data_IF_183722412232
#
_entry.id   IF_183722412232
#
_cell.length_a   1.000
_cell.length_b   1.000
_cell.length_c   1.000
_cell.angle_alpha   90.00
_cell.angle_beta   90.00
_cell.angle_gamma   90.00
#
_symmetry.space_group_name_H-M   'P 1'
#
loop_
_entity.id
_entity.type
_entity.pdbx_description
1 polymer ?
2 non-polymer ?
3 water ?
#
# COMPACT_ATOMS: atom_id res chain seq x y z
N UNK A 9 -10.55 -38.64 9.53
CA UNK A 9 -9.31 -39.20 10.06
C UNK A 9 -8.83 -38.44 11.30
N UNK A 10 -8.03 -39.12 12.13
CA UNK A 10 -7.53 -38.53 13.35
C UNK A 10 -6.42 -37.51 13.10
N UNK A 11 -5.39 -37.89 12.35
CA UNK A 11 -4.19 -37.04 12.27
C UNK A 11 -4.41 -35.78 11.44
N UNK A 12 -4.78 -35.92 10.17
CA UNK A 12 -4.81 -34.78 9.27
C UNK A 12 -5.86 -33.75 9.67
N UNK A 13 -7.09 -34.20 9.96
CA UNK A 13 -8.13 -33.26 10.34
C UNK A 13 -7.83 -32.60 11.68
N UNK A 14 -7.07 -33.26 12.55
CA UNK A 14 -6.58 -32.60 13.75
C UNK A 14 -5.49 -31.59 13.41
N UNK A 15 -4.55 -31.97 12.54
CA UNK A 15 -3.50 -31.04 12.13
C UNK A 15 -4.09 -29.82 11.43
N UNK A 16 -5.05 -30.05 10.52
CA UNK A 16 -5.72 -28.93 9.85
C UNK A 16 -6.39 -28.02 10.87
N UNK A 17 -6.95 -28.61 11.93
CA UNK A 17 -7.52 -27.80 13.00
C UNK A 17 -6.44 -27.05 13.77
N UNK A 18 -5.31 -27.70 14.04
CA UNK A 18 -4.21 -27.02 14.70
C UNK A 18 -3.68 -25.86 13.85
N UNK A 19 -3.53 -26.08 12.54
CA UNK A 19 -3.04 -25.04 11.65
C UNK A 19 -3.98 -23.84 11.70
N UNK A 20 -5.28 -24.10 11.70
CA UNK A 20 -6.26 -23.02 11.78
C UNK A 20 -6.13 -22.24 13.09
N UNK A 21 -5.89 -22.95 14.20
CA UNK A 21 -5.74 -22.29 15.48
C UNK A 21 -4.49 -21.41 15.52
N UNK A 22 -3.39 -21.87 14.92
CA UNK A 22 -2.17 -21.08 14.90
C UNK A 22 -2.35 -19.82 14.06
N UNK A 23 -3.08 -19.94 12.95
CA UNK A 23 -3.30 -18.78 12.09
C UNK A 23 -4.33 -17.82 12.67
N UNK A 24 -5.22 -18.31 13.54
CA UNK A 24 -6.10 -17.41 14.28
C UNK A 24 -5.28 -16.54 15.23
N UNK A 25 -4.22 -17.09 15.80
CA UNK A 25 -3.38 -16.32 16.71
C UNK A 25 -2.51 -15.33 15.95
N UNK A 26 -2.10 -15.70 14.73
CA UNK A 26 -1.36 -14.77 13.88
C UNK A 26 -2.26 -13.60 13.48
N UNK A 27 -3.52 -13.89 13.14
CA UNK A 27 -4.47 -12.81 12.85
C UNK A 27 -4.63 -11.89 14.07
N UNK A 28 -4.69 -12.48 15.26
CA UNK A 28 -4.77 -11.67 16.48
C UNK A 28 -3.54 -10.78 16.64
N UNK A 29 -2.34 -11.35 16.45
CA UNK A 29 -1.13 -10.54 16.50
C UNK A 29 -1.13 -9.46 15.42
N UNK A 30 -1.64 -9.78 14.23
CA UNK A 30 -1.73 -8.77 13.19
C UNK A 30 -2.67 -7.65 13.60
N UNK A 31 -3.83 -8.00 14.16
CA UNK A 31 -4.79 -6.99 14.59
C UNK A 31 -4.21 -6.13 15.70
N UNK A 32 -3.33 -6.69 16.54
CA UNK A 32 -2.73 -5.93 17.62
C UNK A 32 -1.66 -4.99 17.09
N UNK A 33 -0.94 -5.38 16.03
CA UNK A 33 0.02 -4.49 15.40
C UNK A 33 -0.68 -3.33 14.73
N UNK A 34 -1.79 -3.59 14.02
CA UNK A 34 -2.50 -2.53 13.33
C UNK A 34 -3.15 -1.55 14.29
N UNK A 35 -3.44 -1.98 15.52
CA UNK A 35 -3.85 -1.05 16.56
C UNK A 35 -2.69 -0.14 16.97
N UNK A 36 -1.55 -0.76 17.32
CA UNK A 36 -0.38 0.00 17.76
C UNK A 36 0.06 1.00 16.69
N UNK A 37 -0.04 0.62 15.42
CA UNK A 37 0.31 1.53 14.34
C UNK A 37 -0.71 2.66 14.25
N UNK A 38 -1.98 2.33 14.48
CA UNK A 38 -3.03 3.36 14.45
C UNK A 38 -2.82 4.38 15.56
N UNK A 39 -2.30 3.93 16.71
CA UNK A 39 -1.98 4.85 17.80
C UNK A 39 -0.85 5.80 17.40
N UNK A 40 0.12 5.30 16.63
CA UNK A 40 1.24 6.15 16.21
C UNK A 40 0.77 7.23 15.25
N UNK A 41 -0.14 6.88 14.33
CA UNK A 41 -0.67 7.90 13.43
C UNK A 41 -1.48 8.93 14.18
N UNK A 42 -2.27 8.50 15.17
CA UNK A 42 -3.02 9.45 15.99
C UNK A 42 -2.10 10.37 16.77
N UNK A 43 -0.97 9.84 17.26
CA UNK A 43 -0.04 10.69 18.00
C UNK A 43 0.56 11.76 17.10
N UNK A 44 0.99 11.38 15.90
CA UNK A 44 1.64 12.32 15.01
C UNK A 44 0.63 13.20 14.26
N UNK A 45 -0.63 12.77 14.17
CA UNK A 45 -1.66 13.67 13.67
C UNK A 45 -1.79 14.90 14.57
N UNK A 46 -1.75 14.69 15.88
CA UNK A 46 -1.87 15.79 16.83
C UNK A 46 -0.62 16.66 16.84
N UNK A 47 0.55 16.06 16.59
CA UNK A 47 1.80 16.82 16.57
C UNK A 47 1.91 17.68 15.33
N UNK A 48 1.37 17.22 14.19
CA UNK A 48 1.47 17.97 12.95
C UNK A 48 0.45 19.11 12.89
N UNK A 49 -0.66 18.96 13.61
CA UNK A 49 -1.79 19.88 13.46
C UNK A 49 -1.44 21.34 13.72
N UNK A 50 -0.62 21.70 14.71
CA UNK A 50 -0.24 23.12 14.83
C UNK A 50 0.57 23.63 13.65
N UNK A 51 1.36 22.76 13.02
CA UNK A 51 2.16 23.18 11.86
C UNK A 51 1.30 23.37 10.61
N UNK A 52 0.31 22.50 10.40
CA UNK A 52 -0.63 22.70 9.30
C UNK A 52 -1.40 24.00 9.47
N UNK A 53 -1.75 24.32 10.72
CA UNK A 53 -2.40 25.57 11.10
C UNK A 53 -1.58 26.77 10.67
N UNK A 54 -0.29 26.80 11.05
CA UNK A 54 0.58 27.92 10.67
C UNK A 54 0.72 27.98 9.16
N UNK A 55 0.84 26.82 8.52
CA UNK A 55 0.93 26.77 7.07
C UNK A 55 -0.32 27.37 6.43
N UNK A 56 -1.50 27.05 6.98
CA UNK A 56 -2.73 27.62 6.44
C UNK A 56 -2.70 29.14 6.46
N UNK A 57 -2.22 29.75 7.55
CA UNK A 57 -2.13 31.20 7.62
C UNK A 57 -1.14 31.76 6.60
N UNK A 58 -0.02 31.08 6.41
CA UNK A 58 0.97 31.54 5.45
C UNK A 58 0.45 31.39 4.02
N UNK A 59 -0.28 30.31 3.75
CA UNK A 59 -0.82 30.07 2.42
C UNK A 59 -1.82 31.15 2.04
N UNK A 60 -2.62 31.62 3.01
CA UNK A 60 -3.64 32.63 2.76
C UNK A 60 -3.05 33.98 2.38
N UNK A 61 -1.73 34.12 2.49
CA UNK A 61 -0.98 35.29 2.06
C UNK A 61 -0.40 35.12 0.67
N UNK A 62 -0.72 34.02 -0.01
CA UNK A 62 -0.15 33.67 -1.31
C UNK A 62 -1.26 33.56 -2.35
N UNK A 63 -1.38 34.49 -3.28
CA UNK A 63 -2.45 34.41 -4.29
C UNK A 63 -2.28 33.19 -5.18
N UNK A 64 -3.41 32.52 -5.46
CA UNK A 64 -3.46 31.40 -6.40
C UNK A 64 -2.59 30.22 -5.95
N UNK A 65 -2.42 30.04 -4.64
CA UNK A 65 -1.61 28.93 -4.16
C UNK A 65 -2.20 27.59 -4.58
N UNK A 66 -3.48 27.37 -4.28
CA UNK A 66 -4.06 26.04 -4.47
C UNK A 66 -4.37 25.74 -5.93
N UNK A 67 -4.73 26.75 -6.72
CA UNK A 67 -4.92 26.53 -8.16
C UNK A 67 -3.61 26.08 -8.78
N UNK A 68 -2.52 26.74 -8.41
CA UNK A 68 -1.22 26.41 -9.00
C UNK A 68 -0.75 25.04 -8.54
N UNK A 69 -0.92 24.73 -7.26
CA UNK A 69 -0.64 23.39 -6.75
C UNK A 69 -1.37 22.33 -7.57
N UNK A 70 -2.64 22.57 -7.89
CA UNK A 70 -3.43 21.57 -8.61
C UNK A 70 -3.00 21.49 -10.08
N UNK A 71 -2.74 22.64 -10.69
CA UNK A 71 -2.35 22.66 -12.10
C UNK A 71 -1.00 21.97 -12.32
N UNK A 72 -0.11 22.02 -11.34
CA UNK A 72 1.21 21.42 -11.47
C UNK A 72 1.26 20.02 -10.88
N UNK A 73 0.12 19.44 -10.50
CA UNK A 73 0.10 18.09 -9.95
C UNK A 73 -0.15 17.08 -11.07
N UNK A 74 0.64 16.01 -11.16
CA UNK A 74 0.53 15.10 -12.32
C UNK A 74 -0.83 14.45 -12.50
N UNK A 75 -1.56 14.15 -11.41
CA UNK A 75 -2.86 13.52 -11.57
C UNK A 75 -4.02 14.53 -11.60
N UNK A 76 -3.97 15.54 -10.74
CA UNK A 76 -5.12 16.43 -10.60
C UNK A 76 -5.19 17.42 -11.77
N UNK A 77 -4.05 17.77 -12.37
CA UNK A 77 -4.03 18.72 -13.48
C UNK A 77 -4.98 18.31 -14.59
N UNK A 78 -5.10 17.00 -14.84
CA UNK A 78 -5.96 16.53 -15.92
C UNK A 78 -7.44 16.67 -15.58
N UNK A 79 -7.77 16.91 -14.32
CA UNK A 79 -9.16 17.07 -13.90
C UNK A 79 -9.66 18.50 -14.03
N UNK A 80 -8.80 19.46 -14.33
CA UNK A 80 -9.18 20.87 -14.42
C UNK A 80 -9.44 21.28 -15.85
N UNK A 81 -10.63 21.81 -16.10
CA UNK A 81 -10.91 22.55 -17.31
C UNK A 81 -10.48 24.00 -17.18
N UNK A 82 -10.69 24.76 -18.26
CA UNK A 82 -10.27 26.15 -18.28
C UNK A 82 -11.03 26.98 -17.24
N UNK A 83 -12.36 26.87 -17.24
CA UNK A 83 -13.15 27.66 -16.31
C UNK A 83 -13.05 27.15 -14.89
N UNK A 84 -12.72 25.86 -14.70
CA UNK A 84 -12.46 25.36 -13.37
C UNK A 84 -11.33 26.12 -12.70
N UNK A 85 -10.27 26.44 -13.46
CA UNK A 85 -9.16 27.21 -12.91
C UNK A 85 -9.61 28.60 -12.46
N UNK A 86 -10.45 29.27 -13.27
CA UNK A 86 -10.99 30.55 -12.86
C UNK A 86 -11.73 30.46 -11.53
N UNK A 87 -12.51 29.39 -11.33
CA UNK A 87 -13.23 29.25 -10.07
C UNK A 87 -12.28 28.99 -8.92
N UNK A 88 -11.26 28.16 -9.14
CA UNK A 88 -10.34 27.79 -8.07
C UNK A 88 -9.44 28.96 -7.66
N UNK A 89 -9.37 30.03 -8.46
CA UNK A 89 -8.72 31.25 -8.03
C UNK A 89 -9.18 31.69 -6.64
N UNK A 90 -10.46 31.47 -6.33
CA UNK A 90 -11.06 31.92 -5.10
C UNK A 90 -10.88 30.92 -3.96
N UNK A 91 -10.15 29.84 -4.20
CA UNK A 91 -9.90 28.83 -3.17
C UNK A 91 -8.73 29.31 -2.29
N UNK A 92 -9.05 29.74 -1.07
CA UNK A 92 -8.05 30.30 -0.19
C UNK A 92 -7.47 29.27 0.77
N UNK A 93 -8.21 28.21 1.05
CA UNK A 93 -7.84 27.30 2.12
C UNK A 93 -8.35 25.90 1.81
N UNK A 94 -7.50 24.92 2.03
CA UNK A 94 -7.87 23.50 1.94
C UNK A 94 -7.48 22.87 3.27
N UNK A 95 -8.42 22.15 3.88
CA UNK A 95 -8.18 21.46 5.13
C UNK A 95 -8.54 19.99 4.99
N UNK A 96 -7.76 19.14 5.66
CA UNK A 96 -8.01 17.71 5.70
C UNK A 96 -8.01 17.28 7.17
N UNK A 97 -9.09 16.62 7.60
CA UNK A 97 -9.24 16.18 8.97
C UNK A 97 -9.57 14.69 8.96
N UNK A 98 -8.64 13.88 9.47
CA UNK A 98 -8.96 12.49 9.79
C UNK A 98 -9.70 12.46 11.11
N UNK A 99 -10.78 11.69 11.16
CA UNK A 99 -11.53 11.60 12.41
C UNK A 99 -10.67 10.90 13.46
N UNK A 100 -11.01 11.16 14.73
CA UNK A 100 -10.12 10.80 15.83
C UNK A 100 -9.72 9.32 15.76
N UNK A 101 -10.70 8.44 15.59
CA UNK A 101 -10.45 7.01 15.54
C UNK A 101 -9.91 6.55 14.19
N UNK A 102 -9.75 7.47 13.23
CA UNK A 102 -9.08 7.21 11.95
C UNK A 102 -9.93 6.30 11.07
N UNK A 103 -10.32 5.13 11.60
CA UNK A 103 -11.14 4.19 10.84
C UNK A 103 -12.43 4.82 10.36
N UNK A 104 -13.06 5.66 11.19
CA UNK A 104 -14.32 6.28 10.82
C UNK A 104 -14.26 6.98 9.47
N UNK A 105 -13.16 7.69 9.21
CA UNK A 105 -12.98 8.31 7.91
C UNK A 105 -12.31 9.67 7.98
N UNK A 106 -12.56 10.50 6.98
CA UNK A 106 -11.93 11.82 6.94
C UNK A 106 -12.80 12.77 6.12
N UNK A 107 -12.51 14.05 6.25
CA UNK A 107 -13.22 15.14 5.58
C UNK A 107 -12.22 16.12 4.97
N UNK A 108 -12.56 16.64 3.78
CA UNK A 108 -11.77 17.65 3.12
C UNK A 108 -12.65 18.89 2.94
N UNK A 109 -12.14 20.05 3.34
CA UNK A 109 -12.88 21.30 3.28
C UNK A 109 -12.18 22.24 2.31
N UNK A 110 -12.97 22.82 1.40
CA UNK A 110 -12.47 23.83 0.47
C UNK A 110 -13.16 25.16 0.79
N UNK A 111 -12.37 26.13 1.24
CA UNK A 111 -12.88 27.45 1.61
C UNK A 111 -12.70 28.39 0.42
N UNK A 112 -13.80 28.99 -0.04
CA UNK A 112 -13.77 29.92 -1.15
C UNK A 112 -14.14 31.33 -0.69
N UNK A 113 -13.54 32.32 -1.35
CA UNK A 113 -14.01 33.68 -1.23
C UNK A 113 -15.24 33.86 -2.10
N UNK A 114 -15.97 34.95 -1.86
CA UNK A 114 -17.13 35.27 -2.69
C UNK A 114 -16.72 35.30 -4.16
N UNK A 115 -17.50 34.62 -5.00
CA UNK A 115 -17.08 34.30 -6.36
C UNK A 115 -18.31 34.32 -7.25
N UNK A 116 -18.13 34.40 -8.57
CA UNK A 116 -19.29 34.43 -9.48
C UNK A 116 -19.96 33.09 -9.72
N UNK A 117 -19.47 31.99 -9.14
CA UNK A 117 -19.93 30.66 -9.54
C UNK A 117 -20.92 30.04 -8.58
N UNK A 118 -20.71 30.19 -7.27
CA UNK A 118 -21.60 29.60 -6.30
C UNK A 118 -21.54 30.39 -5.00
N UNK A 119 -22.58 30.22 -4.18
CA UNK A 119 -22.77 31.03 -2.99
C UNK A 119 -22.10 30.42 -1.77
N UNK A 120 -21.64 29.17 -1.86
CA UNK A 120 -21.09 28.48 -0.70
C UNK A 120 -19.79 29.12 -0.25
N UNK A 121 -19.63 29.24 1.06
CA UNK A 121 -18.37 29.69 1.65
C UNK A 121 -17.40 28.52 1.77
N UNK A 122 -17.93 27.32 2.00
CA UNK A 122 -17.12 26.11 2.15
C UNK A 122 -17.76 25.01 1.32
N UNK A 123 -16.93 24.22 0.65
CA UNK A 123 -17.35 23.00 -0.02
C UNK A 123 -16.62 21.84 0.64
N UNK A 124 -17.38 20.83 1.07
CA UNK A 124 -16.80 19.71 1.80
C UNK A 124 -17.23 18.39 1.18
N UNK A 125 -16.34 17.40 1.32
CA UNK A 125 -16.64 16.01 1.00
C UNK A 125 -16.00 15.14 2.08
N UNK A 126 -16.83 14.35 2.76
CA UNK A 126 -16.38 13.48 3.84
C UNK A 126 -16.58 12.02 3.44
N UNK A 127 -15.76 11.15 3.99
CA UNK A 127 -15.77 9.72 3.68
C UNK A 127 -16.01 8.93 4.96
N UNK A 128 -16.93 7.96 4.89
CA UNK A 128 -17.36 7.18 6.05
C UNK A 128 -17.23 5.69 5.81
N UNK A 129 -17.14 4.96 6.92
CA UNK A 129 -17.17 3.50 6.92
C UNK A 129 -18.36 2.99 7.73
N UNK A 132 -23.83 0.39 8.24
CA UNK A 132 -22.90 -0.72 8.48
C UNK A 132 -21.46 -0.26 8.27
N UNK A 133 -20.60 -1.20 7.85
CA UNK A 133 -19.21 -0.89 7.60
C UNK A 133 -18.91 -0.85 6.12
N UNK A 134 -19.75 -0.12 5.37
CA UNK A 134 -19.66 0.02 3.92
C UNK A 134 -19.17 1.41 3.55
N UNK A 135 -18.20 1.52 2.65
CA UNK A 135 -17.62 2.84 2.33
C UNK A 135 -18.66 3.77 1.72
N UNK A 136 -18.76 4.98 2.27
CA UNK A 136 -19.74 5.97 1.85
C UNK A 136 -19.12 7.35 1.86
N UNK A 137 -19.74 8.27 1.11
CA UNK A 137 -19.27 9.65 1.07
C UNK A 137 -20.46 10.59 0.89
N UNK A 138 -20.31 11.81 1.41
CA UNK A 138 -21.34 12.82 1.36
C UNK A 138 -20.70 14.19 1.19
N UNK A 139 -21.34 15.06 0.41
CA UNK A 139 -20.77 16.36 0.11
C UNK A 139 -21.80 17.46 0.38
N UNK A 140 -21.28 18.68 0.54
CA UNK A 140 -22.14 19.85 0.57
C UNK A 140 -22.78 20.05 -0.80
N UNK A 141 -24.04 20.50 -0.78
CA UNK A 141 -24.73 20.82 -2.03
C UNK A 141 -24.22 22.15 -2.57
N UNK A 142 -23.76 22.16 -3.81
CA UNK A 142 -23.20 23.37 -4.40
C UNK A 142 -24.34 24.24 -4.87
N UNK A 143 -24.43 25.45 -4.31
CA UNK A 143 -25.48 26.41 -4.65
C UNK A 143 -24.95 27.32 -5.75
N UNK A 144 -24.96 26.78 -6.97
CA UNK A 144 -24.48 27.52 -8.12
C UNK A 144 -25.34 28.75 -8.39
N UNK A 145 -24.75 29.76 -9.02
CA UNK A 145 -25.47 30.97 -9.36
C UNK A 145 -25.99 30.88 -10.79
N UNK A 146 -26.93 31.76 -11.10
CA UNK A 146 -27.61 31.70 -12.39
C UNK A 146 -26.63 31.81 -13.56
N UNK A 147 -26.56 30.75 -14.36
CA UNK A 147 -25.78 30.67 -15.57
C UNK A 147 -24.33 30.25 -15.40
N UNK A 148 -23.98 29.67 -14.25
CA UNK A 148 -22.65 29.13 -13.98
C UNK A 148 -22.87 27.77 -13.33
N UNK A 149 -22.23 26.74 -13.89
CA UNK A 149 -22.49 25.40 -13.39
C UNK A 149 -21.39 24.46 -13.87
N UNK A 150 -21.62 23.16 -13.69
CA UNK A 150 -20.75 22.10 -14.14
C UNK A 150 -21.22 21.49 -15.45
N UNK A 151 -22.47 21.73 -15.81
CA UNK A 151 -23.02 21.26 -17.08
C UNK A 151 -22.36 22.03 -18.22
N UNK A 152 -21.69 21.28 -19.10
CA UNK A 152 -20.94 21.80 -20.24
C UNK A 152 -21.56 23.05 -20.89
N UNK A 169 -14.27 20.20 -23.12
CA UNK A 169 -13.51 19.55 -22.06
C UNK A 169 -14.27 18.32 -21.54
N UNK A 170 -13.59 17.47 -20.76
CA UNK A 170 -14.32 16.46 -20.00
C UNK A 170 -15.09 17.06 -18.84
N UNK A 171 -15.71 16.19 -18.03
CA UNK A 171 -16.48 16.62 -16.87
C UNK A 171 -15.69 17.59 -15.98
N UNK A 172 -16.42 18.56 -15.43
CA UNK A 172 -15.79 19.62 -14.64
C UNK A 172 -15.18 19.04 -13.36
N UNK A 173 -14.20 19.77 -12.82
CA UNK A 173 -13.56 19.37 -11.57
C UNK A 173 -14.57 19.22 -10.45
N UNK A 174 -15.60 20.07 -10.43
CA UNK A 174 -16.51 20.15 -9.31
C UNK A 174 -17.49 18.99 -9.25
N UNK A 175 -17.62 18.23 -10.34
CA UNK A 175 -18.44 17.02 -10.30
C UNK A 175 -17.92 16.01 -9.28
N UNK A 176 -16.63 16.10 -8.91
CA UNK A 176 -16.09 15.30 -7.83
C UNK A 176 -16.94 15.38 -6.57
N UNK A 177 -17.49 16.56 -6.28
CA UNK A 177 -18.27 16.72 -5.05
C UNK A 177 -19.55 15.90 -5.11
N UNK A 178 -20.10 15.69 -6.30
CA UNK A 178 -21.36 14.99 -6.43
C UNK A 178 -21.18 13.54 -6.87
N UNK A 179 -19.94 13.06 -6.94
CA UNK A 179 -19.66 11.66 -7.25
C UNK A 179 -19.55 10.88 -5.94
N UNK A 180 -20.37 9.83 -5.80
CA UNK A 180 -20.39 9.06 -4.58
C UNK A 180 -20.43 7.56 -4.83
N UNK A 181 -20.30 7.10 -6.08
CA UNK A 181 -20.37 5.66 -6.34
C UNK A 181 -19.15 4.93 -5.80
N UNK A 182 -17.95 5.35 -6.19
CA UNK A 182 -16.72 4.71 -5.74
C UNK A 182 -16.21 5.36 -4.44
N UNK A 183 -17.03 5.28 -3.40
CA UNK A 183 -16.70 5.94 -2.14
C UNK A 183 -15.38 5.41 -1.57
N UNK A 184 -15.22 4.10 -1.53
CA UNK A 184 -13.97 3.53 -1.03
C UNK A 184 -12.81 3.66 -2.00
N UNK A 185 -13.08 3.95 -3.27
CA UNK A 185 -12.06 4.07 -4.30
C UNK A 185 -11.94 5.50 -4.85
N UNK A 186 -12.11 6.50 -3.99
CA UNK A 186 -12.02 7.90 -4.40
C UNK A 186 -10.55 8.28 -4.54
N UNK A 187 -10.05 8.28 -5.78
CA UNK A 187 -8.64 8.57 -6.02
C UNK A 187 -8.28 9.99 -5.60
N UNK A 188 -9.07 10.98 -6.05
CA UNK A 188 -8.76 12.37 -5.73
C UNK A 188 -8.72 12.60 -4.23
N UNK A 189 -9.70 12.05 -3.50
CA UNK A 189 -9.68 12.16 -2.05
C UNK A 189 -8.41 11.59 -1.43
N UNK A 190 -7.96 10.43 -1.93
CA UNK A 190 -6.77 9.81 -1.37
C UNK A 190 -5.52 10.57 -1.78
N UNK A 191 -5.51 11.14 -2.98
CA UNK A 191 -4.35 11.92 -3.44
C UNK A 191 -4.23 13.20 -2.62
N UNK A 192 -5.35 13.90 -2.39
CA UNK A 192 -5.31 15.09 -1.55
C UNK A 192 -4.87 14.74 -0.14
N UNK A 193 -5.42 13.67 0.42
CA UNK A 193 -5.16 13.34 1.82
C UNK A 193 -3.73 12.86 2.03
N UNK A 194 -3.25 12.01 1.14
CA UNK A 194 -1.98 11.32 1.35
C UNK A 194 -0.80 11.99 0.63
N UNK A 195 -1.06 12.76 -0.42
CA UNK A 195 -0.01 13.37 -1.24
C UNK A 195 -0.01 14.88 -1.13
N UNK A 196 -1.10 15.55 -1.52
CA UNK A 196 -1.07 17.00 -1.69
C UNK A 196 -1.14 17.72 -0.36
N UNK A 197 -2.02 17.27 0.54
CA UNK A 197 -2.15 17.92 1.85
C UNK A 197 -0.86 17.87 2.65
N UNK A 198 -0.16 16.73 2.81
CA UNK A 198 1.12 16.76 3.54
C UNK A 198 2.13 17.76 3.01
N UNK A 199 2.22 17.93 1.69
CA UNK A 199 3.23 18.82 1.10
C UNK A 199 2.71 19.40 -0.21
N UNK A 200 1.96 20.50 -0.14
CA UNK A 200 1.56 21.20 -1.37
C UNK A 200 2.63 22.11 -1.95
N UNK A 201 3.66 22.46 -1.17
CA UNK A 201 4.62 23.45 -1.61
C UNK A 201 5.44 22.97 -2.80
N UNK A 202 5.73 21.66 -2.86
CA UNK A 202 6.52 21.12 -3.97
C UNK A 202 5.86 21.38 -5.31
N UNK A 203 4.52 21.38 -5.35
CA UNK A 203 3.80 21.57 -6.60
C UNK A 203 3.58 23.05 -6.91
N UNK A 204 3.39 23.87 -5.89
CA UNK A 204 3.32 25.31 -6.11
C UNK A 204 4.63 25.83 -6.67
N UNK A 205 5.75 25.39 -6.10
CA UNK A 205 7.06 25.90 -6.48
C UNK A 205 7.47 25.32 -7.83
N UNK A 206 7.86 26.21 -8.75
CA UNK A 206 8.36 25.82 -10.06
C UNK A 206 9.79 26.31 -10.17
N UNK A 207 10.75 25.45 -10.49
CA UNK A 207 12.16 25.89 -10.58
C UNK A 207 12.38 26.79 -11.78
N UNK A 208 13.02 27.94 -11.53
CA UNK A 208 13.38 28.86 -12.61
C UNK A 208 14.88 28.83 -12.83
N UNK A 209 15.30 29.24 -14.03
CA UNK A 209 16.70 29.16 -14.38
C UNK A 209 17.26 30.49 -14.89
N UNK B 7 -0.67 41.90 -1.21
CA UNK B 7 0.57 41.45 -0.61
C UNK B 7 1.78 41.86 -1.46
N UNK B 8 2.87 42.20 -0.79
CA UNK B 8 4.06 42.66 -1.49
C UNK B 8 4.76 41.52 -2.21
N UNK B 9 5.59 41.89 -3.20
CA UNK B 9 6.38 40.89 -3.91
C UNK B 9 7.40 40.27 -2.97
N UNK B 10 7.95 41.07 -2.06
CA UNK B 10 8.86 40.59 -1.03
C UNK B 10 8.12 39.77 0.00
N UNK B 11 6.95 40.25 0.42
CA UNK B 11 6.19 39.60 1.48
C UNK B 11 5.82 38.19 1.06
N UNK B 12 5.46 38.01 -0.22
CA UNK B 12 5.14 36.67 -0.73
C UNK B 12 6.36 35.75 -0.62
N UNK B 13 7.54 36.24 -1.03
CA UNK B 13 8.74 35.42 -0.92
C UNK B 13 9.12 35.18 0.54
N UNK B 14 8.74 36.09 1.44
CA UNK B 14 8.91 35.82 2.88
C UNK B 14 7.96 34.72 3.33
N UNK B 15 6.70 34.78 2.88
CA UNK B 15 5.76 33.73 3.21
C UNK B 15 6.21 32.38 2.65
N UNK B 16 6.67 32.37 1.40
CA UNK B 16 7.19 31.14 0.81
C UNK B 16 8.36 30.60 1.62
N UNK B 17 9.20 31.51 2.15
CA UNK B 17 10.29 31.08 3.01
C UNK B 17 9.77 30.51 4.32
N UNK B 18 8.75 31.14 4.90
CA UNK B 18 8.14 30.62 6.13
C UNK B 18 7.51 29.25 5.87
N UNK B 19 6.78 29.12 4.76
CA UNK B 19 6.11 27.85 4.43
C UNK B 19 7.12 26.73 4.31
N UNK B 20 8.28 27.01 3.69
CA UNK B 20 9.31 25.99 3.54
C UNK B 20 9.82 25.54 4.91
N UNK B 21 9.99 26.48 5.84
CA UNK B 21 10.45 26.13 7.17
C UNK B 21 9.41 25.28 7.91
N UNK B 22 8.13 25.62 7.76
CA UNK B 22 7.07 24.85 8.42
C UNK B 22 6.98 23.46 7.83
N UNK B 23 7.18 23.34 6.52
CA UNK B 23 7.08 22.05 5.85
C UNK B 23 8.29 21.17 6.09
N UNK B 24 9.45 21.76 6.43
CA UNK B 24 10.58 20.96 6.84
C UNK B 24 10.31 20.27 8.17
N UNK B 25 9.57 20.91 9.07
CA UNK B 25 9.25 20.30 10.35
C UNK B 25 8.16 19.24 10.20
N UNK B 26 7.23 19.44 9.25
CA UNK B 26 6.25 18.41 8.95
C UNK B 26 6.93 17.18 8.36
N UNK B 27 7.89 17.40 7.46
CA UNK B 27 8.67 16.29 6.93
C UNK B 27 9.42 15.57 8.05
N UNK B 28 9.98 16.32 9.01
CA UNK B 28 10.62 15.70 10.16
C UNK B 28 9.63 14.84 10.93
N UNK B 29 8.45 15.40 11.22
CA UNK B 29 7.43 14.65 11.93
C UNK B 29 6.99 13.42 11.16
N UNK B 30 6.89 13.53 9.83
CA UNK B 30 6.54 12.37 9.01
C UNK B 30 7.62 11.31 9.08
N UNK B 31 8.89 11.72 8.97
CA UNK B 31 10.00 10.77 9.01
C UNK B 31 10.09 10.07 10.37
N UNK B 32 9.72 10.77 11.44
CA UNK B 32 9.78 10.15 12.77
C UNK B 32 8.63 9.17 12.97
N UNK B 33 7.47 9.44 12.37
CA UNK B 33 6.35 8.50 12.45
C UNK B 33 6.66 7.22 11.69
N UNK B 34 7.24 7.33 10.50
CA UNK B 34 7.54 6.14 9.71
C UNK B 34 8.65 5.30 10.33
N UNK B 35 9.50 5.90 11.17
CA UNK B 35 10.42 5.11 11.98
C UNK B 35 9.67 4.33 13.04
N UNK B 36 8.84 5.02 13.83
CA UNK B 36 8.09 4.35 14.89
C UNK B 36 7.25 3.21 14.34
N UNK B 37 6.69 3.39 13.14
CA UNK B 37 5.85 2.35 12.55
C UNK B 37 6.71 1.13 12.17
N UNK B 38 7.91 1.37 11.63
CA UNK B 38 8.79 0.27 11.29
C UNK B 38 9.26 -0.49 12.53
N UNK B 39 9.44 0.22 13.65
CA UNK B 39 9.79 -0.47 14.89
C UNK B 39 8.66 -1.40 15.32
N UNK B 40 7.42 -0.98 15.09
CA UNK B 40 6.27 -1.80 15.45
C UNK B 40 6.21 -3.05 14.58
N UNK B 41 6.51 -2.91 13.29
CA UNK B 41 6.55 -4.07 12.41
C UNK B 41 7.68 -5.02 12.81
N UNK B 42 8.84 -4.46 13.17
CA UNK B 42 9.96 -5.29 13.61
C UNK B 42 9.63 -6.03 14.90
N UNK B 43 8.88 -5.38 15.80
CA UNK B 43 8.52 -6.03 17.05
C UNK B 43 7.61 -7.23 16.78
N UNK B 44 6.61 -7.05 15.92
CA UNK B 44 5.65 -8.11 15.65
C UNK B 44 6.20 -9.14 14.67
N UNK B 45 7.25 -8.80 13.91
CA UNK B 45 7.95 -9.83 13.13
C UNK B 45 8.55 -10.89 14.04
N UNK B 46 9.19 -10.46 15.14
CA UNK B 46 9.75 -11.43 16.07
C UNK B 46 8.66 -12.12 16.87
N UNK B 47 7.54 -11.42 17.09
CA UNK B 47 6.45 -11.99 17.86
C UNK B 47 5.74 -13.10 17.08
N UNK B 48 5.65 -12.95 15.76
CA UNK B 48 4.97 -13.93 14.92
C UNK B 48 5.86 -15.13 14.62
N UNK B 49 7.18 -14.94 14.60
CA UNK B 49 8.08 -15.97 14.10
C UNK B 49 7.98 -17.29 14.85
N UNK B 50 7.77 -17.35 16.17
CA UNK B 50 7.55 -18.67 16.79
C UNK B 50 6.26 -19.33 16.33
N UNK B 51 5.24 -18.55 15.97
CA UNK B 51 3.99 -19.16 15.50
C UNK B 51 4.15 -19.71 14.08
N UNK B 52 4.89 -19.01 13.22
CA UNK B 52 5.23 -19.59 11.92
C UNK B 52 6.08 -20.84 12.11
N UNK B 53 6.99 -20.81 13.09
CA UNK B 53 7.77 -21.99 13.43
C UNK B 53 6.86 -23.15 13.80
N UNK B 54 5.87 -22.89 14.67
CA UNK B 54 4.91 -23.93 15.04
C UNK B 54 4.11 -24.42 13.84
N UNK B 55 3.69 -23.51 12.95
CA UNK B 55 2.93 -23.91 11.77
C UNK B 55 3.72 -24.84 10.86
N UNK B 56 5.00 -24.52 10.62
CA UNK B 56 5.82 -25.34 9.74
C UNK B 56 5.92 -26.77 10.25
N UNK B 57 6.07 -26.96 11.56
CA UNK B 57 6.18 -28.30 12.11
C UNK B 57 4.92 -29.09 11.85
N UNK B 58 3.75 -28.46 11.98
CA UNK B 58 2.50 -29.13 11.71
C UNK B 58 2.33 -29.41 10.23
N UNK B 59 2.77 -28.47 9.38
CA UNK B 59 2.67 -28.67 7.94
C UNK B 59 3.52 -29.85 7.50
N UNK B 60 4.69 -30.04 8.12
CA UNK B 60 5.58 -31.11 7.71
C UNK B 60 5.04 -32.50 8.03
N UNK B 61 3.94 -32.62 8.76
CA UNK B 61 3.30 -33.91 8.96
C UNK B 61 2.14 -34.12 7.98
N UNK B 62 2.00 -33.25 6.99
CA UNK B 62 0.91 -33.34 6.03
C UNK B 62 1.53 -33.59 4.65
N UNK B 63 1.41 -34.80 4.12
CA UNK B 63 2.05 -35.10 2.82
C UNK B 63 1.48 -34.24 1.71
N UNK B 64 2.36 -33.75 0.85
CA UNK B 64 1.99 -33.01 -0.36
C UNK B 64 1.27 -31.70 -0.04
N UNK B 65 1.59 -31.08 1.11
CA UNK B 65 0.94 -29.83 1.47
C UNK B 65 1.25 -28.73 0.48
N UNK B 66 2.54 -28.49 0.22
CA UNK B 66 2.93 -27.31 -0.55
C UNK B 66 2.71 -27.51 -2.04
N UNK B 67 2.90 -28.72 -2.55
CA UNK B 67 2.55 -28.97 -3.95
C UNK B 67 1.07 -28.74 -4.17
N UNK B 68 0.23 -29.15 -3.22
CA UNK B 68 -1.22 -29.00 -3.37
C UNK B 68 -1.62 -27.54 -3.31
N UNK B 69 -1.08 -26.79 -2.35
CA UNK B 69 -1.31 -25.34 -2.30
C UNK B 69 -0.95 -24.68 -3.62
N UNK B 70 0.19 -25.07 -4.21
CA UNK B 70 0.63 -24.43 -5.45
C UNK B 70 -0.25 -24.83 -6.62
N UNK B 71 -0.66 -26.10 -6.67
CA UNK B 71 -1.52 -26.58 -7.75
C UNK B 71 -2.87 -25.90 -7.73
N UNK B 72 -3.37 -25.55 -6.54
CA UNK B 72 -4.68 -24.93 -6.41
C UNK B 72 -4.61 -23.41 -6.34
N UNK B 73 -3.44 -22.82 -6.56
CA UNK B 73 -3.33 -21.36 -6.53
C UNK B 73 -3.54 -20.80 -7.93
N UNK B 74 -4.39 -19.78 -8.10
CA UNK B 74 -4.75 -19.31 -9.45
C UNK B 74 -3.57 -18.83 -10.29
N UNK B 75 -2.55 -18.23 -9.68
CA UNK B 75 -1.43 -17.75 -10.49
C UNK B 75 -0.30 -18.78 -10.59
N UNK B 76 0.04 -19.45 -9.48
CA UNK B 76 1.20 -20.33 -9.47
C UNK B 76 0.92 -21.64 -10.20
N UNK B 77 -0.35 -22.08 -10.21
CA UNK B 77 -0.70 -23.34 -10.85
C UNK B 77 -0.23 -23.41 -12.30
N UNK B 78 -0.28 -22.27 -13.01
CA UNK B 78 0.09 -22.24 -14.42
C UNK B 78 1.59 -22.37 -14.64
N UNK B 79 2.40 -22.19 -13.59
CA UNK B 79 3.84 -22.32 -13.69
C UNK B 79 4.33 -23.75 -13.49
N UNK B 80 3.44 -24.68 -13.14
CA UNK B 80 3.84 -26.04 -12.82
C UNK B 80 3.63 -26.95 -14.02
N UNK B 81 4.70 -27.63 -14.43
CA UNK B 81 4.58 -28.76 -15.35
C UNK B 81 4.29 -30.05 -14.60
N UNK B 82 4.16 -31.13 -15.38
CA UNK B 82 3.84 -32.43 -14.78
C UNK B 82 4.96 -32.91 -13.88
N UNK B 83 6.20 -32.89 -14.38
CA UNK B 83 7.33 -33.35 -13.58
C UNK B 83 7.69 -32.37 -12.48
N UNK B 84 7.34 -31.09 -12.64
CA UNK B 84 7.52 -30.13 -11.56
C UNK B 84 6.75 -30.55 -10.31
N UNK B 85 5.52 -31.04 -10.50
CA UNK B 85 4.72 -31.50 -9.37
C UNK B 85 5.36 -32.69 -8.68
N UNK B 86 5.88 -33.64 -9.45
CA UNK B 86 6.61 -34.77 -8.87
C UNK B 86 7.78 -34.29 -8.02
N UNK B 87 8.49 -33.26 -8.49
CA UNK B 87 9.61 -32.73 -7.72
C UNK B 87 9.13 -32.04 -6.45
N UNK B 88 8.05 -31.26 -6.56
CA UNK B 88 7.52 -30.52 -5.41
C UNK B 88 6.90 -31.43 -4.37
N UNK B 89 6.64 -32.70 -4.70
CA UNK B 89 6.28 -33.71 -3.69
C UNK B 89 7.23 -33.69 -2.51
N UNK B 90 8.52 -33.45 -2.77
CA UNK B 90 9.54 -33.52 -1.74
C UNK B 90 9.72 -32.21 -1.00
N UNK B 91 8.89 -31.21 -1.27
CA UNK B 91 8.95 -29.92 -0.59
C UNK B 91 8.21 -30.03 0.72
N UNK B 92 8.96 -30.11 1.83
CA UNK B 92 8.36 -30.28 3.14
C UNK B 92 8.13 -28.97 3.87
N UNK B 93 8.88 -27.93 3.53
CA UNK B 93 8.89 -26.70 4.31
C UNK B 93 9.16 -25.51 3.41
N UNK B 94 8.39 -24.45 3.59
CA UNK B 94 8.62 -23.18 2.93
C UNK B 94 8.71 -22.11 4.02
N UNK B 95 9.76 -21.30 3.96
CA UNK B 95 9.96 -20.20 4.90
C UNK B 95 10.14 -18.89 4.15
N UNK B 96 9.63 -17.81 4.74
CA UNK B 96 9.79 -16.46 4.22
C UNK B 96 10.32 -15.58 5.33
N UNK B 97 11.44 -14.91 5.07
CA UNK B 97 12.10 -14.07 6.06
C UNK B 97 12.31 -12.68 5.49
N UNK B 98 11.64 -11.69 6.10
CA UNK B 98 11.95 -10.30 5.83
C UNK B 98 13.20 -9.90 6.60
N UNK B 99 14.10 -9.19 5.94
CA UNK B 99 15.28 -8.70 6.62
C UNK B 99 14.87 -7.65 7.66
N UNK B 100 15.74 -7.45 8.65
CA UNK B 100 15.37 -6.68 9.85
C UNK B 100 14.78 -5.33 9.49
N UNK B 101 15.47 -4.56 8.64
CA UNK B 101 14.98 -3.23 8.28
C UNK B 101 13.87 -3.29 7.24
N UNK B 102 13.47 -4.49 6.80
CA UNK B 102 12.30 -4.73 5.97
C UNK B 102 12.54 -4.20 4.56
N UNK B 103 12.88 -2.91 4.45
CA UNK B 103 13.14 -2.32 3.14
C UNK B 103 14.28 -3.05 2.41
N UNK B 104 15.28 -3.53 3.15
CA UNK B 104 16.42 -4.22 2.54
C UNK B 104 15.98 -5.34 1.61
N UNK B 105 14.96 -6.10 2.00
CA UNK B 105 14.40 -7.13 1.13
C UNK B 105 13.94 -8.36 1.90
N UNK B 106 13.90 -9.51 1.24
CA UNK B 106 13.41 -10.73 1.88
C UNK B 106 14.00 -11.94 1.17
N UNK B 107 13.87 -13.11 1.82
CA UNK B 107 14.42 -14.38 1.35
C UNK B 107 13.35 -15.46 1.47
N UNK B 108 13.29 -16.38 0.50
CA UNK B 108 12.37 -17.50 0.51
C UNK B 108 13.15 -18.80 0.47
N UNK B 109 12.80 -19.74 1.35
CA UNK B 109 13.48 -21.03 1.45
C UNK B 109 12.52 -22.16 1.08
N UNK B 110 13.01 -23.07 0.23
CA UNK B 110 12.29 -24.30 -0.09
C UNK B 110 13.14 -25.46 0.40
N UNK B 111 12.66 -26.18 1.41
CA UNK B 111 13.37 -27.30 2.00
C UNK B 111 12.85 -28.59 1.37
N UNK B 112 13.75 -29.36 0.78
CA UNK B 112 13.39 -30.62 0.12
C UNK B 112 13.97 -31.80 0.88
N UNK B 113 13.22 -32.90 0.86
CA UNK B 113 13.76 -34.19 1.27
C UNK B 113 14.59 -34.77 0.12
N UNK B 114 15.38 -35.79 0.44
CA UNK B 114 16.18 -36.46 -0.57
C UNK B 114 15.29 -36.92 -1.72
N UNK B 115 15.69 -36.60 -2.95
CA UNK B 115 14.82 -36.71 -4.10
C UNK B 115 15.65 -37.09 -5.31
N UNK B 116 15.01 -37.57 -6.38
CA UNK B 116 15.77 -37.98 -7.58
C UNK B 116 16.23 -36.83 -8.46
N UNK B 117 15.92 -35.58 -8.13
CA UNK B 117 16.13 -34.48 -9.07
C UNK B 117 17.39 -33.66 -8.77
N UNK B 118 17.66 -33.36 -7.50
CA UNK B 118 18.82 -32.55 -7.17
C UNK B 118 19.26 -32.86 -5.75
N UNK B 119 20.51 -32.51 -5.45
CA UNK B 119 21.16 -32.86 -4.20
C UNK B 119 20.95 -31.82 -3.11
N UNK B 120 20.44 -30.64 -3.45
CA UNK B 120 20.31 -29.56 -2.48
C UNK B 120 19.29 -29.93 -1.40
N UNK B 121 19.64 -29.63 -0.16
CA UNK B 121 18.67 -29.76 0.93
C UNK B 121 17.75 -28.55 0.97
N UNK B 122 18.25 -27.37 0.60
CA UNK B 122 17.49 -26.14 0.61
C UNK B 122 17.72 -25.41 -0.72
N UNK B 123 16.66 -24.84 -1.26
CA UNK B 123 16.72 -23.93 -2.40
C UNK B 123 16.21 -22.56 -1.96
N UNK B 124 16.98 -21.52 -2.21
CA UNK B 124 16.64 -20.19 -1.75
C UNK B 124 16.72 -19.17 -2.88
N UNK B 125 15.90 -18.14 -2.78
CA UNK B 125 15.96 -16.96 -3.64
C UNK B 125 15.74 -15.74 -2.76
N UNK B 126 16.71 -14.82 -2.76
CA UNK B 126 16.63 -13.60 -1.95
C UNK B 126 16.51 -12.38 -2.86
N UNK B 127 15.87 -11.35 -2.34
CA UNK B 127 15.60 -10.11 -3.07
C UNK B 127 16.19 -8.93 -2.32
N UNK B 128 16.87 -8.05 -3.04
CA UNK B 128 17.56 -6.90 -2.45
C UNK B 128 17.07 -5.62 -3.11
N UNK B 129 17.15 -4.52 -2.36
CA UNK B 129 16.84 -3.19 -2.91
C UNK B 129 18.04 -2.25 -2.78
N UNK B 132 18.80 2.89 -1.97
CA UNK B 132 18.41 3.66 -3.15
C UNK B 132 17.17 3.08 -3.80
N UNK B 133 17.15 1.76 -3.93
CA UNK B 133 16.04 1.08 -4.56
C UNK B 133 16.47 0.45 -5.88
N UNK B 134 17.58 -0.29 -5.85
CA UNK B 134 18.11 -0.94 -7.03
C UNK B 134 17.77 -2.43 -6.93
N UNK B 135 16.70 -2.88 -7.59
CA UNK B 135 16.20 -4.24 -7.40
C UNK B 135 17.12 -5.32 -7.95
N UNK B 136 17.44 -6.30 -7.09
CA UNK B 136 18.32 -7.41 -7.46
C UNK B 136 17.85 -8.67 -6.76
N UNK B 137 18.24 -9.83 -7.31
CA UNK B 137 17.92 -11.11 -6.69
C UNK B 137 19.03 -12.11 -6.98
N UNK B 138 19.22 -13.05 -6.06
CA UNK B 138 20.25 -14.08 -6.17
C UNK B 138 19.73 -15.36 -5.55
N UNK B 139 20.07 -16.50 -6.15
CA UNK B 139 19.56 -17.79 -5.72
C UNK B 139 20.68 -18.81 -5.53
N UNK B 140 20.36 -19.85 -4.78
CA UNK B 140 21.23 -21.02 -4.68
C UNK B 140 21.34 -21.73 -6.03
N UNK B 141 22.53 -22.26 -6.33
CA UNK B 141 22.73 -23.04 -7.53
C UNK B 141 22.15 -24.44 -7.34
N UNK B 142 21.28 -24.84 -8.25
CA UNK B 142 20.61 -26.14 -8.15
C UNK B 142 21.56 -27.20 -8.72
N UNK B 143 21.96 -28.16 -7.89
CA UNK B 143 22.86 -29.23 -8.31
C UNK B 143 22.01 -30.42 -8.76
N UNK B 144 21.54 -30.33 -10.00
CA UNK B 144 20.69 -31.39 -10.57
C UNK B 144 21.46 -32.70 -10.69
N UNK B 145 20.73 -33.81 -10.59
CA UNK B 145 21.29 -35.15 -10.66
C UNK B 145 21.02 -35.79 -12.02
N UNK B 146 21.61 -35.20 -13.06
CA UNK B 146 21.39 -35.65 -14.44
C UNK B 146 19.91 -35.81 -14.76
N UNK B 147 19.11 -34.87 -14.25
CA UNK B 147 17.68 -34.83 -14.48
C UNK B 147 17.16 -33.41 -14.42
N UNK B 148 17.91 -32.47 -14.99
CA UNK B 148 17.50 -31.08 -15.03
C UNK B 148 16.11 -30.96 -15.64
N UNK B 149 15.20 -30.31 -14.92
CA UNK B 149 13.83 -30.12 -15.42
C UNK B 149 13.75 -28.98 -16.42
N UNK B 150 14.79 -28.15 -16.49
CA UNK B 150 14.86 -26.99 -17.36
C UNK B 150 15.61 -27.26 -18.66
N UNK B 151 16.27 -28.41 -18.79
CA UNK B 151 16.88 -28.79 -20.07
C UNK B 151 16.31 -30.13 -20.55
N UNK B 152 15.00 -30.16 -20.78
CA UNK B 152 14.29 -31.33 -21.26
C UNK B 152 13.11 -30.85 -22.09
N UNK B 153 13.01 -31.34 -23.33
CA UNK B 153 12.00 -30.86 -24.27
C UNK B 153 11.01 -31.96 -24.62
N UNK B 170 4.92 -24.68 -20.34
CA UNK B 170 5.96 -25.70 -20.44
C UNK B 170 7.23 -25.42 -19.64
N UNK B 171 7.85 -24.25 -19.80
CA UNK B 171 9.10 -23.96 -19.09
C UNK B 171 8.96 -24.28 -17.62
N UNK B 172 9.99 -24.91 -17.06
CA UNK B 172 9.89 -25.51 -15.74
C UNK B 172 9.74 -24.45 -14.65
N UNK B 173 9.09 -24.87 -13.56
CA UNK B 173 8.92 -24.01 -12.39
C UNK B 173 10.26 -23.58 -11.82
N UNK B 174 11.26 -24.46 -11.87
CA UNK B 174 12.51 -24.25 -11.17
C UNK B 174 13.41 -23.22 -11.86
N UNK B 175 13.12 -22.87 -13.11
CA UNK B 175 13.85 -21.78 -13.76
C UNK B 175 13.66 -20.46 -13.02
N UNK B 176 12.57 -20.34 -12.25
CA UNK B 176 12.37 -19.16 -11.40
C UNK B 176 13.61 -18.88 -10.54
N UNK B 177 14.29 -19.93 -10.06
CA UNK B 177 15.45 -19.72 -9.21
C UNK B 177 16.58 -19.06 -9.98
N UNK B 178 16.68 -19.31 -11.29
CA UNK B 178 17.79 -18.80 -12.08
C UNK B 178 17.39 -17.57 -12.89
N UNK B 179 16.18 -17.05 -12.69
CA UNK B 179 15.73 -15.83 -13.34
C UNK B 179 16.03 -14.64 -12.44
N UNK B 180 16.78 -13.67 -12.95
CA UNK B 180 17.15 -12.50 -12.16
C UNK B 180 16.97 -11.19 -12.93
N UNK B 181 16.39 -11.24 -14.14
CA UNK B 181 16.17 -10.03 -14.93
C UNK B 181 15.09 -9.14 -14.33
N UNK B 182 13.97 -9.73 -13.88
CA UNK B 182 12.88 -8.91 -13.37
C UNK B 182 13.20 -8.34 -11.99
N UNK B 183 13.83 -9.13 -11.13
CA UNK B 183 14.20 -8.71 -9.78
C UNK B 183 13.06 -8.01 -9.05
N UNK B 184 12.94 -6.70 -9.24
CA UNK B 184 11.90 -5.92 -8.60
C UNK B 184 10.51 -6.20 -9.12
N UNK B 185 10.40 -6.87 -10.27
CA UNK B 185 9.13 -7.24 -10.84
C UNK B 185 8.94 -8.76 -10.78
N UNK B 186 9.47 -9.39 -9.73
CA UNK B 186 9.34 -10.83 -9.53
C UNK B 186 7.95 -11.07 -8.96
N UNK B 187 7.01 -11.42 -9.83
CA UNK B 187 5.62 -11.61 -9.42
C UNK B 187 5.50 -12.77 -8.44
N UNK B 188 6.10 -13.92 -8.77
CA UNK B 188 5.99 -15.09 -7.91
C UNK B 188 6.54 -14.81 -6.51
N UNK B 189 7.68 -14.14 -6.42
CA UNK B 189 8.21 -13.76 -5.12
C UNK B 189 7.22 -12.99 -4.29
N UNK B 190 6.49 -12.06 -4.92
CA UNK B 190 5.52 -11.25 -4.19
C UNK B 190 4.29 -12.06 -3.80
N UNK B 191 3.88 -12.99 -4.66
CA UNK B 191 2.70 -13.81 -4.36
C UNK B 191 2.98 -14.75 -3.20
N UNK B 192 4.16 -15.39 -3.21
CA UNK B 192 4.53 -16.24 -2.07
C UNK B 192 4.62 -15.41 -0.81
N UNK B 193 5.23 -14.22 -0.88
CA UNK B 193 5.46 -13.42 0.31
C UNK B 193 4.17 -12.82 0.86
N UNK B 194 3.31 -12.29 -0.01
CA UNK B 194 2.17 -11.50 0.44
C UNK B 194 0.87 -12.30 0.50
N UNK B 195 0.77 -13.39 -0.26
CA UNK B 195 -0.47 -14.15 -0.38
C UNK B 195 -0.34 -15.54 0.21
N UNK B 196 0.57 -16.37 -0.31
CA UNK B 196 0.57 -17.79 0.03
C UNK B 196 1.16 -18.02 1.42
N UNK B 197 2.26 -17.34 1.74
CA UNK B 197 2.89 -17.52 3.05
C UNK B 197 1.96 -17.13 4.21
N UNK B 198 1.30 -15.96 4.21
CA UNK B 198 0.37 -15.66 5.31
C UNK B 198 -0.71 -16.72 5.54
N UNK B 199 -1.27 -17.30 4.48
CA UNK B 199 -2.37 -18.25 4.61
C UNK B 199 -2.32 -19.25 3.45
N UNK B 200 -1.51 -20.30 3.59
CA UNK B 200 -1.53 -21.37 2.58
C UNK B 200 -2.69 -22.34 2.74
N UNK B 201 -3.35 -22.35 3.91
CA UNK B 201 -4.35 -23.37 4.20
C UNK B 201 -5.57 -23.24 3.29
N UNK B 202 -5.93 -22.02 2.89
CA UNK B 202 -7.09 -21.83 2.02
C UNK B 202 -6.94 -22.58 0.70
N UNK B 203 -5.70 -22.70 0.21
CA UNK B 203 -5.46 -23.33 -1.09
C UNK B 203 -5.30 -24.84 -0.95
N UNK B 204 -4.70 -25.30 0.16
CA UNK B 204 -4.63 -26.73 0.41
C UNK B 204 -6.02 -27.33 0.56
N UNK B 205 -6.91 -26.65 1.28
CA UNK B 205 -8.25 -27.19 1.54
C UNK B 205 -9.10 -27.11 0.27
N UNK B 206 -9.72 -28.22 -0.08
CA UNK B 206 -10.65 -28.30 -1.19
C UNK B 206 -12.03 -28.63 -0.61
N UNK B 207 -13.05 -27.83 -0.90
CA UNK B 207 -14.39 -28.12 -0.36
C UNK B 207 -14.97 -29.37 -0.99
N UNK B 208 -15.43 -30.29 -0.15
CA UNK B 208 -16.05 -31.54 -0.58
C UNK B 208 -17.54 -31.51 -0.29
N UNK B 209 -18.25 -32.48 -0.88
CA UNK B 209 -19.70 -32.54 -0.81
C UNK B 209 -20.14 -33.83 -0.12
X LIG C 1 7.49 21.70 -8.49
X LIG D 1 -9.34 -24.20 -1.87
#
# INVERSE_FOLDING_TARGET
HDGADETSEKEQQEAIEHIDEVQNEIDRLNEQASEEILKVEQKYNKLRQPFFQKRSELIAKIPNFWVTTFVNHPQVSALLGEEDEEALHYLTRVEVTEFEDIKSGYRIDFYFDENPYFENKVLSKEFHLNESGDPSSKSTEIKWKSGKDLTKRSSQTQNKASRKRQHEEPESFFTWFTDHSDAGADELGEVIKDDIWPNPLQYYLVPDM
HDGADETSEKEQQEAIEHIDEVQNEIDRLNEQASEEILKVEQKYNKLRQPFFQKRSELIAKIPNFWVTTFVNHPQVSALLGEEDEEALHYLTRVEVTEFEDIKSGYRIDFYFDENPYFENKVLSKEFHLNESGDPSSKSTEIKWKSGKDLTKRSSQTQNKASRKRQHEEPESFFTWFTDHSDAGADELGEVIKDDIWPNPLQYYLVPDM
CA CA
CA CA
#
